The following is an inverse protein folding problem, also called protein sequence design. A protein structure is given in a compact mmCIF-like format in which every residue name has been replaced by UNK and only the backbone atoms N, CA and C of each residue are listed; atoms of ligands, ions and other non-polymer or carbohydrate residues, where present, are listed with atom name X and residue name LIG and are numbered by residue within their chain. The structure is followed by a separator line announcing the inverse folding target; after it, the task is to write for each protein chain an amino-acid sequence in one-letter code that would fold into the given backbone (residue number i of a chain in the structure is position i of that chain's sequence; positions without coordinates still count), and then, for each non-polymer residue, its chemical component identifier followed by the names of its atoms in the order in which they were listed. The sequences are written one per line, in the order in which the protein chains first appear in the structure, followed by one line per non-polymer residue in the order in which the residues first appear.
data_IF_408486764187
#
_entry.id   IF_408486764187
#
_cell.length_a   1.000
_cell.length_b   1.000
_cell.length_c   1.000
_cell.angle_alpha   90.00
_cell.angle_beta   90.00
_cell.angle_gamma   90.00
#
_symmetry.space_group_name_H-M   'P 1'
#
loop_
_entity.id
_entity.type
_entity.pdbx_description
1 polymer ?
#
# COMPACT_ATOMS: atom_id res chain seq x y z
N UNK A 1 -19.04 -7.34 3.46
CA UNK A 1 -17.31 -7.47 3.15
C UNK A 1 -16.71 -6.73 3.63
N UNK A 2 -15.19 -7.54 4.26
CA UNK A 2 -14.25 -7.38 4.46
C UNK A 2 -13.28 -6.35 3.54
N UNK A 3 -12.61 -5.54 4.30
CA UNK A 3 -11.57 -4.64 3.73
C UNK A 3 -10.83 -5.16 2.49
N UNK A 4 -10.44 -6.31 2.59
CA UNK A 4 -9.46 -6.92 1.49
C UNK A 4 -10.89 -7.02 0.47
N UNK A 5 -12.08 -7.77 0.94
CA UNK A 5 -13.51 -7.95 -0.32
C UNK A 5 -13.62 -6.73 -0.83
N UNK A 6 -13.35 -5.71 -0.11
CA UNK A 6 -13.61 -4.42 -1.03
C UNK A 6 -12.37 -3.89 -1.95
N UNK A 7 -11.46 -4.14 -1.42
CA UNK A 7 -10.12 -3.51 -2.22
C UNK A 7 -10.21 -4.67 -3.50
N UNK A 8 -10.09 -6.20 -3.13
CA UNK A 8 -10.34 -6.86 -4.82
C UNK A 8 -11.41 -6.55 -5.46
N UNK A 9 -12.35 -5.89 -5.09
CA UNK A 9 -13.74 -5.31 -6.05
C UNK A 9 -13.47 -4.35 -6.15
N UNK A 10 -12.55 -2.87 -6.02
CA UNK A 10 -12.63 -1.93 -6.34
C UNK A 10 -12.65 -1.64 -7.66
N UNK A 11 -11.69 -2.35 -8.49
CA UNK A 11 -12.13 -2.27 -10.18
C UNK A 11 -12.79 -2.54 -10.78
N UNK A 12 -14.18 -3.18 -9.70
CA UNK A 12 -15.21 -4.10 -10.80
C UNK A 12 -16.85 -3.60 -11.17
N UNK A 13 -16.61 -1.87 -10.39
CA UNK A 13 -17.77 -1.18 -10.32
C UNK A 13 -17.98 -0.22 -11.35
N UNK A 14 -16.70 0.22 -12.25
CA UNK A 14 -16.41 0.86 -13.62
C UNK A 14 -16.97 0.99 -14.33
N UNK A 15 -17.85 1.49 -14.85
CA UNK A 15 -18.75 1.03 -16.70
C UNK A 15 -18.16 1.65 -17.53
N UNK A 16 -16.77 3.14 -17.41
CA UNK A 16 -15.99 3.18 -18.24
C UNK A 16 -14.58 3.66 -18.03
N UNK A 17 -13.74 2.73 -19.21
CA UNK A 17 -12.33 2.88 -18.91
C UNK A 17 -11.80 3.95 -18.47
N UNK A 18 -12.17 5.02 -18.33
CA UNK A 18 -11.67 6.66 -18.28
C UNK A 18 -11.96 6.38 -16.55
N UNK A 19 -12.91 5.94 -16.21
CA UNK A 19 -13.26 6.10 -14.36
C UNK A 19 -11.92 5.42 -14.16
N UNK A 20 -11.77 4.05 -14.08
CA UNK A 20 -10.51 3.22 -13.91
C UNK A 20 -9.68 3.93 -13.52
N UNK A 21 -9.37 4.22 -14.77
CA UNK A 21 -7.63 4.64 -14.80
C UNK A 21 -7.36 5.81 -13.45
N UNK A 22 -8.86 6.81 -13.98
CA UNK A 22 -8.43 7.89 -13.11
C UNK A 22 -8.43 7.25 -11.39
N UNK A 23 -9.19 6.79 -11.03
CA UNK A 23 -9.32 6.05 -9.68
C UNK A 23 -7.89 5.51 -9.66
N UNK A 24 -7.48 4.73 -9.99
CA UNK A 24 -6.26 3.69 -9.83
C UNK A 24 -4.84 4.88 -10.07
N UNK A 25 -5.10 5.52 -11.10
CA UNK A 25 -4.20 7.12 -10.69
C UNK A 25 -3.76 7.74 -9.81
N UNK A 26 -5.11 7.82 -8.98
CA UNK A 26 -5.38 8.81 -7.69
C UNK A 26 -4.66 7.75 -6.60
N UNK A 27 -4.93 6.28 -6.80
CA UNK A 27 -4.58 5.24 -5.59
C UNK A 27 -3.02 5.48 -5.93
N UNK A 28 -2.43 5.34 -6.63
CA UNK A 28 -1.41 5.28 -7.00
C UNK A 28 -0.01 6.70 -7.00
N UNK A 29 -0.92 7.76 -7.19
CA UNK A 29 -0.39 9.19 -6.48
C UNK A 29 -0.32 8.63 -4.87
N UNK A 30 -0.91 8.50 -4.28
CA UNK A 30 -1.07 8.29 -2.64
C UNK A 30 -0.27 7.49 -2.45
N UNK A 31 -0.23 6.14 -2.99
CA UNK A 31 0.85 4.84 -2.42
C UNK A 31 2.14 5.21 -2.94
N UNK A 32 2.42 6.11 -4.13
CA UNK A 32 3.63 6.95 -4.42
C UNK A 32 4.11 7.94 -2.61
N UNK A 33 2.97 8.85 -2.56
CA UNK A 33 3.47 9.57 -1.26
C UNK A 33 3.34 8.73 0.30
N UNK A 34 3.17 7.54 0.36
CA UNK A 34 3.39 6.75 1.54
C UNK A 34 4.57 6.40 1.02
N UNK A 35 4.89 5.53 0.47
CA UNK A 35 6.93 5.15 -0.16
C UNK A 35 7.54 5.87 0.03
N UNK A 36 7.16 7.41 -0.36
CA UNK A 36 8.32 8.70 -0.09
C UNK A 36 8.54 9.08 1.01
N UNK A 37 7.06 8.84 1.97
CA UNK A 37 7.19 9.35 3.66
C UNK A 37 8.25 8.29 3.98
N UNK A 38 8.10 6.85 3.97
CA UNK A 38 8.45 5.62 4.72
C UNK A 38 9.93 5.44 4.63
N UNK A 39 10.09 6.15 3.23
CA UNK A 39 12.05 6.05 2.67
C UNK A 39 12.91 7.06 3.26
N UNK A 40 11.86 8.30 2.92
CA UNK A 40 12.57 9.45 3.57
C UNK A 40 12.79 9.18 5.02
N UNK A 41 12.40 8.82 5.46
CA UNK A 41 12.22 8.59 7.25
C UNK A 41 13.23 7.53 7.72
N UNK A 42 13.79 6.69 6.28
CA UNK A 42 14.15 5.25 6.60
C UNK A 42 13.38 4.19 8.02
N UNK A 43 11.89 4.36 7.38
CA UNK A 43 10.91 3.79 8.44
C UNK A 43 11.09 2.34 7.92
N UNK A 44 11.82 1.35 8.30
CA UNK A 44 11.81 -0.05 8.46
C UNK A 44 10.61 -0.46 9.27
N UNK A 45 9.84 0.05 10.07
CA UNK A 45 9.09 -0.62 11.13
C UNK A 45 7.58 0.25 10.91
N UNK A 46 6.32 -0.17 10.56
CA UNK A 46 5.14 0.31 10.36
C UNK A 46 4.44 -0.38 11.71
N UNK A 47 3.80 0.44 12.78
CA UNK A 47 3.24 -0.09 13.62
C UNK A 47 2.36 1.16 14.28
N UNK A 48 0.80 0.07 14.74
CA UNK A 48 -0.19 1.52 14.91
C UNK A 48 -1.99 0.65 14.37
N UNK A 49 -2.90 1.33 14.62
CA UNK A 49 -4.08 0.89 14.69
C UNK A 49 -4.53 1.25 12.92
N UNK A 50 -5.24 0.10 12.00
CA UNK A 50 -5.18 0.55 10.43
C UNK A 50 -6.11 1.32 10.47
N UNK A 51 -7.24 1.98 11.12
CA UNK A 51 -7.72 3.10 10.59
C UNK A 51 -6.63 4.63 10.83
N UNK A 52 -5.86 4.78 12.16
CA UNK A 52 -5.10 5.59 12.40
C UNK A 52 -3.64 5.88 11.54
N UNK A 53 -2.93 5.12 11.31
CA UNK A 53 -2.27 4.23 9.89
C UNK A 53 -3.00 4.82 8.20
N UNK A 54 -4.25 4.39 8.12
CA UNK A 54 -4.66 4.91 6.94
C UNK A 54 -5.16 6.35 6.49
N UNK A 55 -5.40 6.96 7.85
CA UNK A 55 -5.51 8.12 8.03
C UNK A 55 -4.31 9.26 8.18
N UNK A 56 -3.26 8.85 8.30
CA UNK A 56 -2.19 9.38 8.51
C UNK A 56 -1.70 9.22 7.19
N UNK A 57 -1.72 8.22 6.32
CA UNK A 57 -1.27 8.09 4.89
C UNK A 57 -1.99 8.46 3.92
N UNK A 58 -3.15 9.47 4.75
CA UNK A 58 -4.60 10.25 4.31
C UNK A 58 -5.19 9.01 3.04
N UNK A 59 -5.24 7.96 3.21
CA UNK A 59 -5.68 6.43 2.53
C UNK A 59 -7.04 6.09 3.32
N UNK A 60 -8.14 5.66 2.72
CA UNK A 60 -9.41 5.19 3.31
C UNK A 60 -8.83 4.04 3.44
N UNK A 61 -9.27 3.48 5.15
CA UNK A 61 -8.91 1.89 4.97
C UNK A 61 -8.81 0.83 4.17
N UNK A 62 -10.26 1.16 3.19
CA UNK A 62 -9.87 -0.15 2.24
C UNK A 62 -8.85 0.11 0.99
N UNK A 63 -7.96 1.61 0.61
CA UNK A 63 -7.23 2.41 -0.01
C UNK A 63 -5.53 1.05 0.82
N UNK A 64 -5.64 1.96 2.26
CA UNK A 64 -4.79 1.32 2.97
C UNK A 64 -4.03 -0.23 3.00
N UNK A 65 -5.74 -1.24 3.07
CA UNK A 65 -4.94 -2.54 2.94
C UNK A 65 -5.11 -2.98 1.28
N UNK A 66 -4.78 -2.08 0.77
CA UNK A 66 -4.63 -2.45 -1.01
C UNK A 66 -3.00 -1.93 -1.12
N UNK A 67 -2.53 -0.97 0.05
CA UNK A 67 -0.88 -0.83 -0.05
C UNK A 67 -0.65 -1.65 0.99
N UNK A 68 -0.90 -2.38 1.70
CA UNK A 68 -0.42 -3.12 2.54
C UNK A 68 -0.38 -4.95 1.80
N UNK A 69 -1.01 -4.84 0.98
CA UNK A 69 -1.65 -6.09 0.05
C UNK A 69 0.22 -5.56 -0.95
N UNK A 70 0.54 -4.91 -1.67
CA UNK A 70 1.04 -4.54 -2.38
C UNK A 70 2.44 -4.70 -1.90
N UNK A 71 2.21 -4.51 -0.37
CA UNK A 71 3.78 -4.17 0.32
C UNK A 71 4.02 -5.79 0.49
N UNK A 72 3.23 -6.65 1.22
CA UNK A 72 3.28 -7.73 1.83
C UNK A 72 4.37 -8.81 1.35
N UNK A 73 4.45 -8.97 -0.01
CA UNK A 73 5.48 -9.75 -0.35
C UNK A 73 7.11 -8.93 -0.26
N UNK A 74 7.42 -7.94 0.41
CA UNK A 74 8.31 -6.79 0.73
C UNK A 74 8.52 -7.23 2.55
N UNK A 75 7.72 -7.54 3.15
CA UNK A 75 7.87 -7.79 4.48
C UNK A 75 8.69 -8.95 4.84
N UNK A 76 9.19 -8.63 6.29
CA UNK A 76 9.87 -9.87 6.44
C UNK A 76 8.62 -10.76 7.13
N UNK A 77 8.30 -10.82 7.75
CA UNK A 77 6.61 -11.64 7.73
C UNK A 77 5.54 -11.39 7.45
N UNK A 78 4.72 -12.23 6.81
CA UNK A 78 3.57 -12.20 5.83
C UNK A 78 2.42 -11.26 6.79
N UNK A 79 1.53 -10.53 6.60
CA UNK A 79 0.61 -10.20 7.17
C UNK A 79 -0.90 -11.18 6.33
N UNK A 80 -1.62 -11.50 7.36
CA UNK A 80 -3.12 -12.10 6.94
C UNK A 80 -4.01 -10.93 6.63
N UNK A 81 -4.07 -10.66 5.57
CA UNK A 81 -4.91 -9.67 4.79
C UNK A 81 -6.13 -9.29 4.96
N UNK A 82 -6.51 -10.78 4.24
CA UNK A 82 -8.49 -10.78 4.52
C UNK A 82 -8.87 -10.98 5.90
N UNK A 83 -8.09 -10.78 7.32
CA UNK A 83 -8.69 -10.59 8.14
C UNK A 83 -8.63 -9.70 9.10
N UNK A 84 -8.26 -8.51 7.86
CA UNK A 84 -7.82 -6.98 8.47
C UNK A 84 -9.43 -5.96 8.92
N UNK A 85 -9.32 -5.91 9.96
CA UNK A 85 -10.54 -4.53 10.08
C UNK A 85 -10.07 -3.54 10.80
N UNK A 86 -10.68 -2.55 10.60
CA UNK A 86 -10.31 -0.91 10.77
C UNK A 86 -9.47 -0.65 12.04
N UNK A 87 -9.87 -1.55 13.08
CA UNK A 87 -8.86 -1.60 14.39
C UNK A 87 -8.29 -2.86 14.48
N UNK A 88 -7.85 -3.16 13.72
CA UNK A 88 -6.83 -3.87 13.31
C UNK A 88 -5.45 -3.36 13.88
N UNK A 89 -4.73 -4.35 14.71
CA UNK A 89 -3.33 -3.85 15.11
C UNK A 89 -2.18 -4.16 13.86
N UNK A 90 -1.54 -3.29 13.38
CA UNK A 90 -0.95 -3.43 12.46
C UNK A 90 0.56 -3.49 12.78
N UNK A 91 1.65 -4.44 12.87
CA UNK A 91 2.65 -4.18 13.24
C UNK A 91 3.71 -5.22 12.62
N UNK A 92 4.12 -4.35 11.30
CA UNK A 92 5.28 -5.14 10.61
C UNK A 92 6.68 -4.69 9.94
N UNK A 93 7.62 -5.51 9.63
CA UNK A 93 8.58 -5.05 9.34
C UNK A 93 9.31 -5.24 7.93
N UNK A 94 9.33 -3.88 7.53
CA UNK A 94 9.95 -3.65 5.87
C UNK A 94 11.00 -4.03 5.64
N UNK A 95 11.64 -5.09 4.85
CA UNK A 95 12.72 -4.98 3.91
C UNK A 95 12.87 -4.34 2.84
N UNK A 96 13.85 -3.64 2.79
CA UNK A 96 13.86 -2.62 1.73
C UNK A 96 14.54 -3.28 0.59
N UNK A 97 15.37 -4.14 0.37
CA UNK A 97 15.73 -5.46 -0.35
C UNK A 97 14.86 -5.46 -1.24
N UNK A 98 14.03 -6.68 -0.47
CA UNK A 98 13.04 -7.04 -1.09
C UNK A 98 12.09 -5.98 -1.93
N UNK A 99 11.93 -5.03 -0.88
CA UNK A 99 11.09 -4.09 -1.64
C UNK A 99 11.25 -3.64 -2.96
N UNK A 100 12.59 -3.47 -2.66
CA UNK A 100 12.90 -2.21 -4.30
C UNK A 100 12.87 -3.41 -5.24
N UNK A 101 13.23 -4.64 -5.08
CA UNK A 101 13.25 -5.87 -5.97
C UNK A 101 11.91 -5.94 -6.28
N UNK A 102 11.03 -6.19 -5.70
CA UNK A 102 9.50 -6.82 -5.83
C UNK A 102 9.19 -5.69 -7.00
N UNK A 103 9.23 -4.26 -6.82
CA UNK A 103 9.02 -2.92 -7.32
C UNK A 103 9.29 -2.87 -8.52
N UNK A 104 11.01 -3.83 -8.87
CA UNK A 104 11.60 -3.80 -10.04
C UNK A 104 10.72 -4.78 -10.85
N UNK A 105 10.13 -6.06 -10.48
CA UNK A 105 9.73 -7.34 -10.49
C UNK A 105 7.93 -6.66 -11.61
N UNK A 106 7.62 -5.99 -10.40
CA UNK A 106 6.22 -5.45 -10.77
C UNK A 106 6.01 -4.18 -11.77
N UNK A 107 7.92 -3.82 -12.64
CA UNK A 107 7.26 -3.19 -13.41
C UNK A 107 6.95 -1.38 -12.66
N UNK A 108 7.27 -1.10 -11.52
CA UNK A 108 6.71 -0.12 -10.51
C UNK A 108 7.78 0.92 -10.70
N UNK A 109 8.12 1.51 -11.95
CA UNK A 109 8.79 2.79 -11.97
C UNK A 109 8.73 4.17 -11.61
N UNK A 110 7.31 4.23 -11.35
CA UNK A 110 7.13 5.68 -10.05
C UNK A 110 7.76 5.20 -8.67
N UNK A 111 7.92 4.31 -8.55
CA UNK A 111 8.25 3.64 -6.87
C UNK A 111 9.83 3.64 -6.91
N UNK A 112 10.24 2.74 -7.81
CA UNK A 112 11.71 2.09 -7.77
C UNK A 112 12.61 3.19 -8.15
N UNK A 113 12.16 4.20 -9.20
CA UNK A 113 13.19 5.17 -9.69
C UNK A 113 13.42 6.70 -8.11
N UNK A 114 12.35 6.56 -7.11
CA UNK A 114 12.25 7.34 -6.32
C UNK A 114 13.45 8.00 -5.41
N UNK A 115 13.73 9.77 -5.92
CA UNK A 115 15.62 10.16 -5.01
C UNK A 115 15.47 9.63 -3.76
N UNK A 116 14.44 9.27 -3.09
CA UNK A 116 14.60 8.55 -1.77
C UNK A 116 15.27 7.01 -1.73
N UNK A 117 15.18 6.95 -2.63
CA UNK A 117 16.64 5.29 -2.38
C UNK A 117 18.02 5.95 -1.91
N UNK A 118 17.96 7.17 -2.30
CA UNK A 118 19.70 7.15 -2.05
C UNK A 118 20.12 7.60 0.02
#
# INVERSE_FOLDING_TARGET
MTLYEQWQNAGSGFEHQAEYDNYWKKYFLKEADNYREILAAKQTKLQGKLNELAKHYKMTNMEFVGFLDGINESLTESLDIATLETESDIDIDIDYEKLLFNMHAAKADWLYEMDEWA
#
